data_IF_099306911992
#
_entry.id   IF_099306911992
#
_cell.length_a   1.000
_cell.length_b   1.000
_cell.length_c   1.000
_cell.angle_alpha   90.00
_cell.angle_beta   90.00
_cell.angle_gamma   90.00
#
_symmetry.space_group_name_H-M   'P 1'
#
loop_
_entity.id
_entity.type
_entity.pdbx_description
1 polymer ?
#
# COMPACT_ATOMS: atom_id res chain seq x y z
N UNK A 1 -14.75 -10.90 -17.89
CA UNK A 1 -14.84 -10.59 -16.47
C UNK A 1 -15.02 -8.94 -16.77
N UNK A 2 -15.80 -8.95 -15.27
CA UNK A 2 -16.45 -7.84 -14.83
C UNK A 2 -15.45 -7.26 -14.07
N UNK A 3 -15.23 -5.97 -13.72
CA UNK A 3 -14.42 -5.24 -12.94
C UNK A 3 -14.16 -5.74 -11.61
N UNK A 4 -15.22 -6.02 -10.74
CA UNK A 4 -15.24 -6.22 -9.79
C UNK A 4 -14.53 -7.84 -9.60
N UNK A 5 -14.64 -8.56 -10.48
CA UNK A 5 -13.81 -10.09 -10.61
C UNK A 5 -12.49 -10.19 -11.05
N UNK A 6 -12.25 -8.81 -11.76
CA UNK A 6 -10.55 -8.64 -11.88
C UNK A 6 -9.83 -7.74 -10.54
N UNK A 7 -10.67 -6.90 -9.66
CA UNK A 7 -10.72 -6.68 -8.59
C UNK A 7 -9.89 -7.21 -7.75
N UNK A 8 -11.32 -8.47 -7.59
CA UNK A 8 -11.12 -9.50 -6.25
C UNK A 8 -9.77 -10.04 -6.53
N UNK A 9 -9.56 -10.55 -8.20
CA UNK A 9 -8.17 -10.90 -8.69
C UNK A 9 -7.20 -10.61 -8.25
N UNK A 10 -6.96 -9.61 -8.10
CA UNK A 10 -6.03 -8.73 -7.79
C UNK A 10 -5.71 -8.68 -6.77
N UNK A 11 -6.73 -8.69 -5.94
CA UNK A 11 -6.55 -8.75 -4.05
C UNK A 11 -5.85 -9.36 -3.76
N UNK A 12 -4.43 -9.02 -3.15
CA UNK A 12 -3.33 -9.36 -2.23
C UNK A 12 -3.98 -9.34 -0.44
N UNK A 13 -3.72 -10.56 -0.06
CA UNK A 13 -4.15 -10.84 1.53
C UNK A 13 -3.61 -9.60 2.14
N UNK A 14 -4.05 -9.25 3.28
CA UNK A 14 -3.71 -7.67 3.94
C UNK A 14 -3.92 -6.46 3.45
N UNK A 15 -4.13 -6.58 2.19
CA UNK A 15 -4.39 -5.05 1.21
C UNK A 15 -5.67 -4.82 1.91
N UNK A 16 -6.19 -3.79 2.09
CA UNK A 16 -7.55 -2.79 2.94
C UNK A 16 -8.18 -2.70 1.46
N UNK A 17 -7.37 -1.87 0.59
CA UNK A 17 -7.58 -1.06 0.01
C UNK A 17 -7.78 -2.17 -1.83
N UNK A 18 -9.13 -1.72 -2.33
CA UNK A 18 -9.50 -2.63 -3.61
C UNK A 18 -8.74 -2.05 -4.65
N UNK A 19 -8.00 -3.46 -5.08
CA UNK A 19 -6.65 -2.34 -6.54
C UNK A 19 -7.79 -1.93 -7.29
N UNK A 20 -7.02 -1.28 -8.40
CA UNK A 20 -7.29 -0.52 -10.30
C UNK A 20 -7.13 -1.90 -10.88
N UNK A 21 -8.06 -2.31 -11.39
CA UNK A 21 -7.82 -3.11 -12.50
C UNK A 21 -6.65 -2.67 -13.68
N UNK A 22 -6.81 -1.32 -13.97
CA UNK A 22 -6.34 -1.04 -15.05
C UNK A 22 -4.91 -0.65 -14.92
N UNK A 23 -4.05 -0.62 -13.80
CA UNK A 23 -3.06 0.13 -13.39
C UNK A 23 -1.92 -0.88 -13.29
N UNK A 24 -0.74 -0.22 -13.94
CA UNK A 24 0.68 -0.51 -13.59
C UNK A 24 1.32 -0.10 -12.34
N UNK A 25 0.83 0.50 -11.86
CA UNK A 25 1.31 1.18 -10.67
C UNK A 25 1.42 0.63 -9.41
N UNK A 26 2.01 0.39 -8.24
CA UNK A 26 2.60 -0.66 -7.34
C UNK A 26 2.02 0.25 -6.22
N UNK A 27 1.68 -0.20 -4.87
CA UNK A 27 1.65 0.35 -3.65
C UNK A 27 2.48 1.38 -2.82
N UNK A 28 3.75 -0.06 -3.47
CA UNK A 28 4.87 0.90 -2.90
C UNK A 28 5.55 2.33 -3.68
N UNK A 29 5.18 2.58 -4.86
CA UNK A 29 5.35 3.79 -5.28
C UNK A 29 3.91 5.07 -4.58
N UNK A 30 3.40 5.04 -3.67
CA UNK A 30 2.21 5.78 -3.26
C UNK A 30 3.22 6.69 -2.20
N UNK A 31 2.86 7.90 -2.07
CA UNK A 31 3.20 8.41 -1.25
C UNK A 31 2.57 8.41 0.34
N UNK A 32 2.14 7.58 0.24
CA UNK A 32 1.09 6.71 1.23
C UNK A 32 1.32 5.22 2.12
N UNK A 33 2.37 4.60 1.35
CA UNK A 33 3.32 3.35 1.59
C UNK A 33 4.42 4.13 2.76
N UNK A 34 3.65 3.60 3.71
CA UNK A 34 5.03 3.76 4.91
C UNK A 34 5.84 2.17 5.52
N UNK A 35 6.95 1.84 5.10
CA UNK A 35 7.94 0.88 5.37
C UNK A 35 7.82 1.07 7.05
N UNK A 36 7.98 1.91 7.73
CA UNK A 36 8.43 2.32 9.33
C UNK A 36 9.94 1.17 9.66
N UNK A 37 9.87 1.18 10.74
CA UNK A 37 10.90 0.10 11.74
C UNK A 37 11.18 -1.06 10.87
N UNK A 38 10.30 -1.57 9.59
CA UNK A 38 10.32 -3.28 9.02
C UNK A 38 12.21 -3.33 8.64
N UNK A 39 12.50 -4.14 9.14
CA UNK A 39 13.60 -4.51 8.74
C UNK A 39 13.46 -5.20 7.65
N UNK A 40 12.25 -5.76 7.01
CA UNK A 40 12.19 -6.43 5.88
C UNK A 40 11.94 -5.36 4.65
N UNK A 41 12.61 -5.96 3.98
CA UNK A 41 12.17 -4.91 2.68
C UNK A 41 11.13 -5.30 1.32
N UNK A 42 10.54 -4.73 1.17
CA UNK A 42 9.18 -4.95 -0.09
C UNK A 42 8.10 -4.61 1.23
N UNK A 43 8.38 -5.04 2.66
CA UNK A 43 6.56 -5.29 3.66
C UNK A 43 6.82 -3.30 3.92
N UNK A 44 5.24 -3.14 4.15
CA UNK A 44 5.10 -2.07 4.91
C UNK A 44 2.96 -1.53 4.73
N UNK A 45 3.11 -0.65 5.13
CA UNK A 45 1.55 -0.25 5.29
C UNK A 45 1.18 1.38 4.64
N UNK A 46 -0.11 1.19 4.36
CA UNK A 46 -0.77 2.17 3.96
C UNK A 46 -0.72 3.09 4.91
N UNK A 47 0.00 4.20 5.11
CA UNK A 47 -1.03 5.32 5.90
C UNK A 47 -2.13 6.10 6.41
N UNK A 48 -2.63 5.85 4.98
CA UNK A 48 -3.94 6.33 5.30
C UNK A 48 -5.51 5.35 6.34
N UNK A 49 -5.19 3.52 5.60
CA UNK A 49 -5.42 3.09 6.50
C UNK A 49 -4.95 3.18 8.32
N UNK A 50 -3.53 3.25 7.86
CA UNK A 50 -3.32 3.31 9.29
C UNK A 50 -3.95 4.55 10.44
N UNK A 51 -4.27 5.89 9.75
CA UNK A 51 -5.11 6.74 10.06
C UNK A 51 -6.56 6.38 10.17
N UNK A 52 -7.13 5.90 9.43
CA UNK A 52 -8.32 5.47 9.97
C UNK A 52 -8.60 4.74 11.05
N UNK A 53 -7.82 3.15 11.30
CA UNK A 53 -7.82 2.98 12.44
C UNK A 53 -7.49 3.67 13.45
N UNK A 54 -7.43 4.53 13.36
CA UNK A 54 -7.27 5.39 15.03
C UNK A 54 -5.48 5.64 15.11
N UNK A 55 -4.28 5.20 14.30
CA UNK A 55 -3.20 5.69 14.33
C UNK A 55 -2.63 4.20 15.07
N UNK A 56 -3.91 3.26 15.66
CA UNK A 56 -2.78 1.87 16.01
C UNK A 56 -2.00 1.15 14.57
N UNK A 57 -1.35 0.60 14.70
CA UNK A 57 -0.34 -0.40 14.45
C UNK A 57 -1.40 -1.68 13.92
N UNK A 58 -2.48 -1.04 13.69
CA UNK A 58 -3.37 -2.06 13.37
C UNK A 58 -4.01 -1.79 11.61
N UNK A 59 -2.79 -2.21 11.46
CA UNK A 59 -2.84 -1.96 9.51
C UNK A 59 -2.17 -3.30 9.18
N UNK A 60 -2.48 -4.36 8.40
CA UNK A 60 -1.92 -5.32 8.05
C UNK A 60 -0.66 -4.92 7.19
N UNK A 61 0.39 -5.76 7.90
CA UNK A 61 1.75 -5.45 6.95
C UNK A 61 1.50 -6.60 5.96
N UNK A 62 1.62 -5.79 4.41
CA UNK A 62 1.21 -5.94 3.44
C UNK A 62 3.10 -6.00 2.53
N UNK A 63 3.09 -7.06 1.51
CA UNK A 63 4.34 -7.01 0.76
C UNK A 63 3.60 -5.61 -0.29
N UNK A 64 4.69 -4.60 -0.30
CA UNK A 64 3.89 -3.68 -1.11
C UNK A 64 4.40 -4.01 -2.14
N UNK A 65 5.68 -5.11 -2.52
CA UNK A 65 5.94 -4.97 -4.39
C UNK A 65 4.68 -5.91 -4.84
N UNK A 66 4.21 -6.75 -3.97
CA UNK A 66 2.50 -7.60 -4.89
C UNK A 66 1.34 -6.61 -4.54
N UNK A 67 1.66 -5.76 -3.75
CA UNK A 67 0.31 -4.51 -3.42
C UNK A 67 0.22 -3.82 -5.09
N UNK A 68 -1.31 -4.27 -5.46
CA UNK A 68 -1.04 -3.16 -6.79
C UNK A 68 -1.88 -1.79 -6.21
N UNK A 69 -1.41 -0.77 -6.91
CA UNK A 69 -2.39 0.78 -6.64
C UNK A 69 -3.85 0.83 -6.28
N UNK A 70 -4.10 1.46 -5.63
CA UNK A 70 -5.78 1.57 -5.48
C UNK A 70 -6.29 3.02 -5.88
N UNK A 71 -7.26 3.13 -5.71
CA UNK A 71 -7.63 4.39 -6.23
C UNK A 71 -7.78 5.28 -5.74
N UNK A 72 -7.59 5.52 -3.99
CA UNK A 72 -6.22 6.80 -3.79
C UNK A 72 -5.03 6.40 -3.73
N UNK A 73 -4.39 6.38 -4.49
CA UNK A 73 -3.26 6.35 -5.37
C UNK A 73 -2.21 7.67 -5.30
N UNK A 74 -1.50 8.09 -4.94
CA UNK A 74 -0.94 9.34 -5.17
C UNK A 74 0.69 9.09 -4.94
N UNK A 75 1.16 9.66 -6.41
CA UNK A 75 2.79 9.48 -6.45
C UNK A 75 3.74 9.73 -5.51
N UNK A 76 4.48 9.32 -5.33
CA UNK A 76 5.72 10.02 -4.17
C UNK A 76 6.19 9.45 -3.60
N UNK A 77 7.42 10.27 -2.56
CA UNK A 77 7.65 9.17 -1.65
C UNK A 77 7.23 9.95 0.13
N UNK A 78 6.91 8.68 0.75
CA UNK A 78 6.01 8.73 2.37
C UNK A 78 7.49 10.14 2.68
N UNK A 79 7.12 10.98 3.00
CA UNK A 79 8.02 11.81 4.19
C UNK A 79 8.70 11.43 5.02
N UNK A 80 8.18 9.91 6.03
CA UNK A 80 9.29 9.78 6.84
C UNK A 80 10.39 8.46 6.10
N UNK A 81 9.75 8.27 5.18
CA UNK A 81 10.91 7.35 4.17
C UNK A 81 12.02 8.64 3.60
N UNK A 82 12.01 9.19 3.88
CA UNK A 82 13.12 10.53 3.25
C UNK A 82 14.47 10.20 4.38
N UNK A 83 13.99 10.02 5.34
CA UNK A 83 14.92 10.05 6.44
C UNK A 83 15.93 9.02 6.45
N UNK A 84 15.41 7.74 5.61
CA UNK A 84 16.17 6.33 5.91
C UNK A 84 16.73 6.34 5.05
N UNK A 85 16.94 7.31 3.90
CA UNK A 85 17.88 7.35 2.58
C UNK A 85 19.43 8.05 3.30
N UNK A 86 19.82 7.34 4.41
CA UNK A 86 21.71 7.90 4.16
C UNK A 86 22.74 6.65 3.91
#
# INVERSE_FOLDING_TARGET
>A
MGDLELRMRLHVPGQVTWPMANTTNRCTDCRHFFTGDNKMPGKGRCDLVRKHSGGRDTGVQFVGEEGIACTMFSAGVHPRNKDTEQ
#
